data_IF_528136464634
#
_entry.id   IF_528136464634
#
_cell.length_a   1.000
_cell.length_b   1.000
_cell.length_c   1.000
_cell.angle_alpha   90.00
_cell.angle_beta   90.00
_cell.angle_gamma   90.00
#
_symmetry.space_group_name_H-M   'P 1'
#
loop_
_entity.id
_entity.type
_entity.pdbx_description
1 polymer ?
#
# COMPACT_ATOMS: atom_id res chain seq x y z
N UNK A 1 15.54 -22.61 -42.26
CA UNK A 1 14.42 -22.71 -41.82
C UNK A 1 14.23 -21.56 -40.97
N UNK A 2 13.31 -20.83 -41.53
CA UNK A 2 12.68 -19.50 -41.12
C UNK A 2 11.40 -20.10 -40.19
N UNK A 3 11.12 -20.44 -38.35
CA UNK A 3 10.11 -20.71 -38.00
C UNK A 3 9.24 -19.37 -38.36
N UNK A 4 9.38 -18.31 -38.67
CA UNK A 4 8.31 -16.74 -38.97
C UNK A 4 8.00 -16.80 -40.36
N UNK A 5 6.84 -16.96 -41.12
CA UNK A 5 7.03 -16.35 -42.13
C UNK A 5 6.02 -15.45 -42.83
N UNK A 6 6.30 -15.12 -43.83
CA UNK A 6 5.54 -13.87 -44.32
C UNK A 6 4.32 -13.13 -43.97
N UNK A 7 4.01 -12.11 -43.08
CA UNK A 7 2.54 -12.23 -42.59
C UNK A 7 2.19 -12.80 -41.44
N UNK A 8 3.10 -13.31 -40.74
CA UNK A 8 2.81 -13.59 -39.51
C UNK A 8 2.58 -12.33 -38.47
N UNK A 9 1.11 -13.05 -37.93
CA UNK A 9 0.48 -12.11 -37.01
C UNK A 9 0.40 -12.55 -35.59
N UNK A 10 0.73 -12.37 -34.43
CA UNK A 10 0.66 -13.12 -33.04
C UNK A 10 -0.79 -13.58 -32.84
N UNK A 11 -1.57 -12.79 -33.23
CA UNK A 11 -3.63 -12.78 -32.59
C UNK A 11 -3.72 -14.19 -34.05
N UNK A 12 -3.12 -14.20 -34.73
CA UNK A 12 -3.46 -15.56 -35.71
C UNK A 12 -3.14 -16.90 -34.91
N UNK A 13 -2.30 -16.76 -34.14
CA UNK A 13 -1.77 -18.27 -33.06
C UNK A 13 -2.89 -17.72 -32.15
N UNK A 14 -3.99 -18.27 -31.33
CA UNK A 14 -4.53 -18.10 -30.25
C UNK A 14 -3.80 -18.75 -29.08
N UNK A 15 -3.57 -20.32 -28.92
CA UNK A 15 -2.74 -20.47 -28.14
C UNK A 15 -1.26 -19.53 -27.61
N UNK A 16 -0.73 -19.48 -28.51
CA UNK A 16 0.35 -18.42 -28.58
C UNK A 16 0.44 -16.67 -28.08
N UNK A 17 -1.16 -16.51 -28.22
CA UNK A 17 -1.18 -15.16 -28.34
C UNK A 17 -2.01 -14.93 -26.75
N UNK A 18 -2.58 -16.22 -26.04
CA UNK A 18 -2.75 -16.08 -24.55
C UNK A 18 -1.53 -16.49 -23.79
N UNK A 19 -0.53 -17.33 -24.22
CA UNK A 19 0.26 -17.99 -23.78
C UNK A 19 1.61 -16.41 -23.46
N UNK A 20 1.70 -15.66 -24.46
CA UNK A 20 2.20 -14.67 -24.69
C UNK A 20 1.80 -13.51 -23.92
N UNK A 21 0.61 -13.36 -23.64
CA UNK A 21 -0.18 -12.40 -22.54
C UNK A 21 0.13 -12.56 -21.10
N UNK A 22 -0.05 -13.89 -20.73
CA UNK A 22 0.05 -14.48 -19.80
C UNK A 22 1.35 -14.27 -19.29
N UNK A 23 2.51 -14.53 -19.77
CA UNK A 23 4.00 -14.52 -19.30
C UNK A 23 3.79 -12.57 -19.26
N UNK A 24 3.61 -12.58 -20.14
CA UNK A 24 4.04 -10.40 -20.04
C UNK A 24 3.59 -9.89 -18.91
N UNK A 25 2.41 -10.75 -18.27
CA UNK A 25 1.47 -9.81 -17.46
C UNK A 25 2.38 -10.19 -16.09
N UNK A 26 2.65 -11.76 -15.93
CA UNK A 26 3.50 -12.24 -14.75
C UNK A 26 4.65 -11.49 -14.49
N UNK A 27 5.32 -10.96 -15.46
CA UNK A 27 6.75 -10.41 -15.97
C UNK A 27 6.45 -8.89 -15.24
N UNK A 28 5.19 -8.11 -15.51
CA UNK A 28 4.73 -7.31 -15.04
C UNK A 28 4.42 -7.21 -13.48
N UNK A 29 3.91 -8.25 -12.87
CA UNK A 29 4.07 -8.74 -11.68
C UNK A 29 5.06 -8.54 -10.51
N UNK A 30 6.03 -9.39 -11.24
CA UNK A 30 7.21 -9.45 -10.88
C UNK A 30 7.67 -7.99 -10.91
N UNK A 31 8.07 -7.35 -11.72
CA UNK A 31 8.66 -5.98 -11.78
C UNK A 31 7.97 -4.96 -10.72
N UNK A 32 6.52 -5.26 -10.56
CA UNK A 32 5.65 -4.68 -9.49
C UNK A 32 6.30 -4.32 -8.13
N UNK A 33 6.23 -6.22 -7.57
CA UNK A 33 6.69 -6.64 -6.44
C UNK A 33 8.35 -6.36 -6.22
N UNK A 34 9.21 -5.83 -7.07
CA UNK A 34 10.44 -4.97 -6.21
C UNK A 34 10.48 -3.57 -6.13
N UNK A 35 9.41 -3.05 -6.36
CA UNK A 35 9.16 -1.66 -6.46
C UNK A 35 8.26 -1.21 -5.15
N UNK A 36 6.93 -2.05 -5.26
CA UNK A 36 5.68 -2.07 -4.83
C UNK A 36 5.12 -2.59 -3.53
N UNK A 37 6.29 -3.71 -4.11
CA UNK A 37 6.04 -5.06 -2.97
C UNK A 37 4.44 -5.88 -3.82
N UNK A 38 3.84 -5.69 -4.19
CA UNK A 38 2.63 -6.24 -5.15
C UNK A 38 2.37 -6.62 -6.16
N UNK A 39 1.93 -7.72 -7.36
CA UNK A 39 1.83 -7.45 -8.52
C UNK A 39 1.07 -5.84 -8.99
N UNK A 40 0.95 -6.16 -10.31
CA UNK A 40 0.42 -5.18 -11.11
C UNK A 40 -0.97 -4.94 -11.06
N UNK A 41 -1.10 -3.82 -10.83
CA UNK A 41 -2.71 -3.14 -10.97
C UNK A 41 -2.94 -3.40 -12.95
N UNK A 42 -4.72 -3.69 -12.77
CA UNK A 42 -4.68 -3.72 -13.98
C UNK A 42 -4.27 -4.76 -14.82
N UNK A 43 -4.03 -5.65 -14.29
CA UNK A 43 -3.16 -6.94 -15.04
C UNK A 43 -4.04 -7.94 -15.77
N UNK A 44 -5.13 -7.88 -15.39
CA UNK A 44 -6.55 -8.42 -16.47
C UNK A 44 -6.60 -8.07 -17.51
N UNK A 45 -6.53 -6.51 -17.88
CA UNK A 45 -6.55 -6.41 -19.25
C UNK A 45 -5.45 -6.93 -20.16
N UNK A 46 -4.39 -6.92 -19.68
CA UNK A 46 -2.93 -7.59 -20.05
C UNK A 46 -3.25 -9.51 -20.34
N UNK A 47 -3.93 -9.61 -19.34
CA UNK A 47 -4.01 -11.19 -19.33
C UNK A 47 -5.33 -12.02 -20.11
N UNK A 48 -6.00 -11.04 -20.28
CA UNK A 48 -7.14 -11.33 -20.73
C UNK A 48 -8.46 -10.48 -21.79
N UNK A 49 -7.24 -9.06 -21.74
CA UNK A 49 -8.01 -8.37 -22.77
C UNK A 49 -9.15 -7.16 -22.56
N UNK A 50 -9.62 -7.66 -21.55
CA UNK A 50 -11.04 -7.07 -20.72
C UNK A 50 -10.41 -7.23 -18.81
N UNK A 51 -11.47 -5.90 -18.52
CA UNK A 51 -11.69 -6.02 -17.02
C UNK A 51 -12.25 -7.30 -16.46
N UNK A 52 -12.18 -7.88 -15.67
CA UNK A 52 -12.75 -8.78 -14.44
C UNK A 52 -13.24 -8.57 -13.20
N UNK A 53 -14.11 -8.85 -12.72
CA UNK A 53 -14.60 -8.21 -11.09
C UNK A 53 -13.41 -8.74 -10.31
N UNK A 54 -12.54 -10.33 -10.35
CA UNK A 54 -11.54 -10.76 -9.40
C UNK A 54 -10.68 -9.52 -9.75
N UNK A 55 -10.24 -9.10 -11.07
CA UNK A 55 -8.82 -8.27 -11.42
C UNK A 55 -9.27 -6.64 -10.52
N UNK A 56 -10.48 -6.47 -10.61
CA UNK A 56 -11.11 -4.84 -9.74
C UNK A 56 -10.63 -5.30 -8.14
N UNK A 57 -11.16 -6.42 -7.92
CA UNK A 57 -10.77 -6.85 -6.31
C UNK A 57 -9.21 -6.46 -5.91
N UNK A 58 -8.68 -7.69 -6.73
CA UNK A 58 -7.13 -7.69 -6.46
C UNK A 58 -6.57 -6.31 -6.88
N UNK A 59 -6.89 -4.87 -7.51
CA UNK A 59 -6.94 -3.87 -7.84
C UNK A 59 -6.74 -3.15 -6.24
N UNK A 60 -8.18 -3.64 -6.16
CA UNK A 60 -8.40 -2.78 -4.72
C UNK A 60 -7.36 -3.34 -3.25
N UNK A 61 -7.30 -4.44 -3.24
CA UNK A 61 -6.57 -5.10 -2.04
C UNK A 61 -5.13 -4.49 -2.20
N UNK A 62 -4.43 -4.38 -3.59
CA UNK A 62 -3.23 -3.96 -4.17
C UNK A 62 -2.75 -2.18 -3.83
N UNK A 63 -3.72 -1.48 -4.04
CA UNK A 63 -3.82 -0.40 -4.03
C UNK A 63 -3.76 -0.13 -2.27
N UNK A 64 -4.28 -1.00 -1.45
CA UNK A 64 -4.37 -0.69 0.17
C UNK A 64 -3.02 -1.21 0.65
N UNK A 65 -2.44 -2.06 0.01
CA UNK A 65 -1.16 -2.72 0.30
C UNK A 65 0.01 -1.97 -0.03
N UNK A 66 -0.12 -1.00 -0.90
CA UNK A 66 0.81 -0.04 -1.60
C UNK A 66 0.56 1.25 -0.98
N UNK A 67 -0.32 1.54 -0.66
CA UNK A 67 -0.47 2.62 0.59
C UNK A 67 0.23 2.79 1.68
N UNK A 68 -0.69 1.30 2.18
CA UNK A 68 0.18 1.06 3.69
C UNK A 68 1.59 1.18 3.94
N UNK A 69 2.34 0.28 2.51
CA UNK A 69 3.76 -0.07 2.85
C UNK A 69 4.21 0.96 2.37
N UNK A 70 4.23 1.80 1.76
CA UNK A 70 4.57 3.15 1.13
C UNK A 70 4.79 4.20 2.32
N UNK A 71 3.81 4.81 2.79
CA UNK A 71 4.04 5.21 3.73
C UNK A 71 4.54 5.11 4.96
N UNK A 72 4.00 3.22 5.49
CA UNK A 72 4.64 3.01 7.11
C UNK A 72 6.17 1.83 7.20
N UNK A 73 5.90 1.94 5.94
CA UNK A 73 7.68 0.43 6.05
C UNK A 73 8.49 0.79 5.02
N UNK A 74 8.46 1.99 4.11
CA UNK A 74 9.03 2.59 2.75
C UNK A 74 10.71 2.94 3.73
N UNK A 75 10.84 3.55 4.46
CA UNK A 75 12.27 4.24 5.10
C UNK A 75 12.39 2.96 5.86
N UNK A 76 12.48 1.89 6.58
CA UNK A 76 13.08 1.03 6.58
C UNK A 76 13.56 0.17 5.40
N UNK A 77 12.78 0.33 4.48
CA UNK A 77 13.21 -0.49 3.08
C UNK A 77 14.32 0.70 2.64
N UNK A 78 14.21 1.68 2.56
CA UNK A 78 14.87 2.16 1.70
C UNK A 78 16.73 2.55 2.81
N UNK A 79 16.29 2.49 4.34
CA UNK A 79 17.41 2.53 5.13
C UNK A 79 17.99 1.36 4.58
N UNK A 80 17.82 0.10 4.74
CA UNK A 80 18.39 -1.63 4.34
C UNK A 80 18.51 -0.83 2.87
N UNK A 81 17.96 -0.86 2.31
CA UNK A 81 18.94 -0.36 0.86
C UNK A 81 20.00 0.21 0.82
N UNK A 82 20.28 1.41 1.33
CA UNK A 82 21.23 2.02 1.52
C UNK A 82 22.49 1.93 2.34
N UNK A 83 21.84 0.96 3.46
CA UNK A 83 23.07 0.43 3.94
C UNK A 83 24.04 -0.65 3.34
N UNK A 84 22.96 -1.29 2.45
CA UNK A 84 23.68 -2.50 1.73
C UNK A 84 24.67 -1.91 0.33
N UNK A 85 24.14 -0.91 -0.17
CA UNK A 85 24.66 0.10 -0.86
C UNK A 85 26.06 0.87 -0.87
N UNK A 86 25.70 0.88 0.85
CA UNK A 86 27.39 2.44 1.20
C UNK A 86 26.66 3.01 1.21
N UNK A 87 25.58 3.27 1.06
CA UNK A 87 25.01 5.12 0.55
C UNK A 87 24.30 5.52 2.28
N UNK A 88 25.22 5.47 3.49
CA UNK A 88 24.72 5.41 4.59
C UNK A 88 25.37 6.35 5.29
N UNK A 89 24.83 7.24 6.37
CA UNK A 89 25.49 8.54 7.42
C UNK A 89 24.65 7.83 8.84
N UNK A 90 25.22 7.70 9.67
CA UNK A 90 25.22 7.17 10.61
C UNK A 90 24.99 8.14 11.53
N UNK A 91 23.28 8.69 12.12
CA UNK A 91 22.53 9.96 12.81
C UNK A 91 23.08 9.32 14.51
N UNK A 92 23.77 9.35 15.59
CA UNK A 92 22.89 8.01 16.51
C UNK A 92 22.56 8.70 17.52
N UNK A 93 21.70 10.27 17.32
CA UNK A 93 20.73 10.62 17.78
C UNK A 93 18.96 10.01 17.06
N UNK A 94 19.31 9.49 15.81
CA UNK A 94 18.08 9.45 15.09
C UNK A 94 18.24 8.38 14.34
N UNK A 95 18.92 7.38 15.52
CA UNK A 95 18.49 5.46 14.81
C UNK A 95 17.00 5.12 14.74
N UNK A 96 17.08 3.81 13.85
CA UNK A 96 16.14 3.17 13.64
C UNK A 96 15.42 2.92 14.87
N UNK A 97 13.88 3.08 15.35
CA UNK A 97 13.33 2.29 16.59
C UNK A 97 13.38 0.78 16.22
N UNK A 98 13.28 0.56 17.23
CA UNK A 98 13.24 -1.38 17.62
C UNK A 98 11.75 -1.29 17.63
N UNK A 99 11.44 -2.39 16.93
CA UNK A 99 9.96 -3.00 17.11
C UNK A 99 9.23 -2.05 18.45
N UNK A 100 9.97 -2.83 19.37
CA UNK A 100 10.02 -2.86 21.07
C UNK A 100 9.52 -1.24 21.32
N UNK A 101 10.80 -0.18 20.50
CA UNK A 101 10.48 1.31 20.92
C UNK A 101 9.10 1.93 20.21
N UNK A 102 8.95 1.31 19.00
CA UNK A 102 7.43 2.22 17.92
C UNK A 102 6.41 1.56 19.23
N UNK A 103 5.98 -0.04 19.97
CA UNK A 103 5.35 0.04 20.26
C UNK A 103 4.91 0.45 21.59
N UNK A 104 6.43 0.91 22.46
CA UNK A 104 6.49 1.56 23.81
C UNK A 104 6.34 3.22 23.37
N UNK A 105 6.47 3.74 22.39
CA UNK A 105 5.96 4.93 22.22
C UNK A 105 4.80 5.30 22.06
N UNK A 106 3.76 5.49 22.39
CA UNK A 106 2.82 5.46 21.83
C UNK A 106 2.49 7.36 21.82
N UNK A 107 3.13 7.35 20.84
CA UNK A 107 2.83 8.95 20.40
C UNK A 107 1.85 9.67 20.04
N UNK A 108 1.71 10.87 20.19
CA UNK A 108 0.46 11.48 19.88
C UNK A 108 -0.63 11.21 18.59
N UNK A 109 0.49 10.47 17.76
CA UNK A 109 -0.02 10.31 16.30
C UNK A 109 -0.28 8.76 16.31
N UNK A 110 0.16 7.77 16.87
CA UNK A 110 -0.38 6.34 17.19
C UNK A 110 -1.61 6.53 18.04
N UNK A 111 -1.57 7.70 19.06
CA UNK A 111 -3.00 8.28 19.85
C UNK A 111 -4.27 8.39 18.73
N UNK A 112 -3.90 9.41 17.57
CA UNK A 112 -5.16 9.80 16.96
C UNK A 112 -5.71 8.92 16.18
N UNK A 113 -4.59 7.69 15.77
CA UNK A 113 -5.15 6.66 14.94
C UNK A 113 -6.09 5.68 15.77
N UNK A 114 -5.22 5.38 17.43
CA UNK A 114 -6.30 4.55 17.92
C UNK A 114 -6.91 4.94 18.32
N UNK A 115 -7.33 6.13 18.53
CA UNK A 115 -8.73 7.76 18.82
C UNK A 115 -9.30 7.01 17.57
N UNK A 116 -9.21 7.14 16.46
CA UNK A 116 -10.17 7.09 14.91
C UNK A 116 -10.61 5.82 15.32
N UNK A 117 -9.74 4.84 15.26
CA UNK A 117 -10.40 3.44 15.40
C UNK A 117 -11.49 3.15 16.57
N UNK A 118 -11.17 3.83 17.64
CA UNK A 118 -12.30 3.87 18.67
C UNK A 118 -13.74 4.36 18.27
N UNK A 119 -13.38 5.70 17.92
CA UNK A 119 -14.33 6.62 17.61
C UNK A 119 -15.36 5.56 16.72
N UNK A 120 -14.21 5.13 15.37
CA UNK A 120 -15.36 4.47 14.30
C UNK A 120 -16.40 3.46 14.88
N UNK A 121 -15.82 2.16 16.09
CA UNK A 121 -16.38 1.37 16.73
C UNK A 121 -17.24 2.14 17.70
N UNK A 122 -17.04 2.92 18.23
CA UNK A 122 -18.16 3.83 18.78
C UNK A 122 -19.27 4.10 18.08
N UNK A 123 -19.33 4.65 16.96
CA UNK A 123 -20.27 4.98 16.12
C UNK A 123 -21.16 3.61 15.72
N UNK A 124 -20.43 2.39 15.41
CA UNK A 124 -20.86 1.46 14.89
C UNK A 124 -21.69 1.03 16.42
N UNK A 125 -21.43 1.15 17.01
CA UNK A 125 -22.15 0.61 18.81
C UNK A 125 -23.39 1.35 18.85
N UNK A 126 -23.29 2.97 18.96
CA UNK A 126 -24.44 3.69 18.87
C UNK A 126 -25.42 3.32 18.01
N UNK A 127 -25.20 3.30 16.62
CA UNK A 127 -25.98 3.10 15.83
C UNK A 127 -26.74 1.61 16.10
N UNK A 128 -25.95 0.27 16.40
CA UNK A 128 -26.68 -0.93 16.46
C UNK A 128 -26.98 -1.23 17.50
N UNK A 129 -26.63 -0.97 18.45
CA UNK A 129 -26.98 -1.36 19.85
C UNK A 129 -27.66 -0.37 20.62
N UNK A 130 -27.09 1.00 21.39
CA UNK A 130 -27.45 2.08 21.97
C UNK A 130 -29.04 3.07 21.07
N UNK A 131 -29.29 3.15 19.93
CA UNK A 131 -30.02 3.45 18.95
C UNK A 131 -29.94 5.47 19.50
N UNK A 132 -28.89 5.82 19.78
CA UNK A 132 -28.90 7.09 20.25
C UNK A 132 -27.64 7.92 19.67
N UNK A 133 -28.83 8.59 18.90
CA UNK A 133 -28.94 9.56 17.63
C UNK A 133 -27.41 10.76 18.12
N UNK A 134 -27.68 11.22 19.27
CA UNK A 134 -26.82 12.29 20.53
C UNK A 134 -25.39 11.82 20.26
N UNK A 135 -25.16 10.58 20.71
CA UNK A 135 -24.22 9.89 20.98
C UNK A 135 -23.69 9.60 19.92
N UNK A 136 -24.28 8.97 18.91
CA UNK A 136 -23.77 8.91 17.19
C UNK A 136 -23.18 10.01 16.84
N UNK A 137 -23.90 11.00 16.58
CA UNK A 137 -23.39 12.36 16.17
C UNK A 137 -21.81 12.82 16.71
N UNK A 138 -21.96 13.04 18.49
CA UNK A 138 -20.46 13.16 19.02
C UNK A 138 -19.45 12.36 18.53
N UNK A 139 -19.66 11.10 18.74
CA UNK A 139 -19.07 10.02 17.85
C UNK A 139 -18.24 9.94 16.32
N UNK A 140 -19.05 10.80 15.86
CA UNK A 140 -18.54 11.27 14.26
C UNK A 140 -18.15 12.07 14.49
N UNK A 141 -18.17 13.14 14.91
CA UNK A 141 -17.71 15.01 14.98
C UNK A 141 -16.20 14.28 15.76
N UNK A 142 -16.10 13.44 16.35
CA UNK A 142 -14.77 13.13 17.10
C UNK A 142 -13.86 12.12 15.90
N UNK A 143 -14.50 11.45 15.25
CA UNK A 143 -13.91 10.73 13.96
C UNK A 143 -13.27 12.25 13.25
N UNK A 144 -14.23 12.74 12.59
CA UNK A 144 -14.19 13.31 11.58
C UNK A 144 -12.84 14.56 11.91
N UNK A 145 -12.94 15.22 13.48
CA UNK A 145 -11.77 16.00 13.74
C UNK A 145 -10.57 14.89 14.24
N UNK A 146 -10.37 13.65 14.15
CA UNK A 146 -9.32 12.81 13.87
C UNK A 146 -8.78 12.51 12.35
N UNK A 147 -9.53 12.38 11.69
CA UNK A 147 -9.39 12.05 9.71
C UNK A 147 -9.06 13.46 9.93
N UNK A 148 -9.43 14.43 10.20
CA UNK A 148 -9.00 15.90 9.42
C UNK A 148 -7.29 16.26 10.05
N UNK A 149 -7.42 15.93 11.46
CA UNK A 149 -5.69 16.20 12.02
C UNK A 149 -5.11 15.12 11.81
N UNK A 150 -5.44 13.80 11.43
CA UNK A 150 -4.34 12.70 10.51
C UNK A 150 -3.91 13.15 9.06
N UNK A 151 -5.24 13.39 8.26
CA UNK A 151 -5.10 14.59 6.80
C UNK A 151 -3.82 15.67 7.00
N UNK A 152 -4.43 16.63 8.07
CA UNK A 152 -4.05 17.90 7.95
C UNK A 152 -1.95 17.87 8.08
N UNK A 153 -1.69 16.51 9.00
CA UNK A 153 -0.67 16.25 9.75
C UNK A 153 0.40 14.81 9.15
N UNK A 154 -0.74 14.56 7.81
CA UNK A 154 -0.27 13.20 6.84
C UNK A 154 1.24 12.67 7.08
N UNK A 155 2.10 13.91 6.72
CA UNK A 155 3.62 13.66 6.27
C UNK A 155 3.95 13.11 7.63
N UNK A 156 3.83 13.35 8.98
CA UNK A 156 4.27 13.20 10.49
C UNK A 156 3.65 11.58 10.51
N UNK A 157 2.82 11.00 9.87
CA UNK A 157 2.88 9.58 9.50
C UNK A 157 3.46 9.01 8.89
N UNK A 158 4.60 9.37 8.19
CA UNK A 158 5.05 9.00 7.17
C UNK A 158 6.31 8.29 7.84
N UNK A 159 6.77 7.23 7.75
CA UNK A 159 7.81 6.36 8.09
C UNK A 159 9.23 6.43 6.78
N UNK A 160 9.58 8.22 7.05
CA UNK A 160 10.73 8.25 6.28
C UNK A 160 12.21 7.83 6.68
N UNK A 161 12.75 7.63 5.57
CA UNK A 161 14.42 6.78 6.10
C UNK A 161 15.10 7.79 6.83
N UNK A 162 15.68 7.46 7.45
CA UNK A 162 16.27 8.18 8.59
C UNK A 162 18.37 7.93 8.17
N UNK A 163 18.59 7.13 7.10
CA UNK A 163 20.30 6.97 6.89
C UNK A 163 20.59 7.07 5.48
N UNK A 164 19.88 7.79 4.99
CA UNK A 164 20.26 8.67 3.63
C UNK A 164 20.97 9.52 3.90
N UNK A 165 22.47 9.47 2.21
CA UNK A 165 23.05 10.57 2.83
C UNK A 165 22.33 11.64 1.54
N UNK A 166 21.96 12.76 1.97
CA UNK A 166 21.69 14.06 1.08
C UNK A 166 22.66 14.22 0.02
#
# INVERSE_FOLDING_TARGET
MKIIGNGFEVDNYPELSVTFKRIWADNGDECSRQYAGTGALKADYTRFGKRTFSGAWNDCINAFTRYFRNNFADGYRQDAINLFLGNFRIDPNNLPATFETTVLNFDYHGGAIVGAIFAAAMIILCVLVAENMTATIFWLVIFMALMLFIFINGEEFVNKPRLKMD
#
